data_IF_194524019208
#
_entry.id   IF_194524019208
#
_cell.length_a   1.000
_cell.length_b   1.000
_cell.length_c   1.000
_cell.angle_alpha   90.00
_cell.angle_beta   90.00
_cell.angle_gamma   90.00
#
_symmetry.space_group_name_H-M   'P 1'
#
loop_
_entity.id
_entity.type
_entity.pdbx_description
1 polymer ?
#
# COMPACT_ATOMS: atom_id res chain seq x y z
N UNK A 1 5.66 -20.31 -11.42
CA UNK A 1 5.79 -20.54 -9.21
C UNK A 1 6.95 -18.87 -9.75
N UNK A 2 6.37 -18.06 -8.85
CA UNK A 2 6.89 -16.71 -9.39
C UNK A 2 8.25 -16.61 -8.18
N UNK A 3 9.23 -16.30 -9.12
CA UNK A 3 10.75 -16.18 -8.74
C UNK A 3 10.64 -15.12 -7.34
N UNK A 4 10.13 -14.27 -7.69
CA UNK A 4 9.80 -13.07 -6.69
C UNK A 4 9.54 -13.04 -5.07
N UNK A 5 9.19 -14.57 -4.89
CA UNK A 5 9.21 -14.82 -3.56
C UNK A 5 10.50 -15.10 -2.72
N UNK A 6 11.64 -15.21 -3.53
CA UNK A 6 13.13 -15.49 -2.82
C UNK A 6 13.71 -14.03 -2.65
N UNK A 7 12.95 -12.45 -2.58
CA UNK A 7 14.23 -11.85 -1.95
C UNK A 7 14.10 -11.89 -0.72
N UNK A 8 15.04 -11.84 0.71
CA UNK A 8 16.91 -11.75 0.13
C UNK A 8 17.20 -12.21 0.52
N UNK A 9 16.88 -13.64 0.94
CA UNK A 9 17.19 -15.07 1.84
C UNK A 9 18.81 -15.49 1.42
N UNK A 10 19.64 -14.47 0.82
CA UNK A 10 20.67 -15.19 0.38
C UNK A 10 21.76 -14.41 0.05
N UNK A 11 21.59 -13.10 0.57
CA UNK A 11 22.88 -12.28 0.99
C UNK A 11 23.83 -12.49 2.01
N UNK A 12 23.52 -13.45 2.74
CA UNK A 12 24.16 -14.00 3.55
C UNK A 12 25.12 -15.70 3.42
N UNK A 13 24.26 -16.88 3.27
CA UNK A 13 24.68 -17.89 2.67
C UNK A 13 26.10 -18.11 2.14
N UNK A 14 25.96 -17.10 0.98
CA UNK A 14 26.76 -17.29 -0.51
C UNK A 14 27.98 -16.30 -0.48
N UNK A 15 28.00 -15.40 0.65
CA UNK A 15 28.65 -14.37 1.01
C UNK A 15 29.65 -14.95 2.11
N UNK A 16 28.93 -15.35 3.22
CA UNK A 16 29.58 -15.69 4.41
C UNK A 16 30.65 -16.89 4.10
N UNK A 17 30.36 -18.01 3.39
CA UNK A 17 31.17 -19.00 2.75
C UNK A 17 32.19 -18.94 2.78
N UNK A 18 32.79 -17.75 1.26
CA UNK A 18 33.77 -18.03 1.00
C UNK A 18 35.00 -17.28 2.03
N UNK A 19 34.71 -17.02 3.26
CA UNK A 19 35.84 -16.73 4.39
C UNK A 19 35.92 -17.75 5.36
N UNK A 20 34.82 -18.58 5.50
CA UNK A 20 34.36 -19.99 6.41
C UNK A 20 35.50 -20.93 5.20
N UNK A 21 35.69 -20.98 4.46
CA UNK A 21 36.28 -21.83 3.58
C UNK A 21 37.73 -21.79 3.27
N UNK A 22 38.53 -20.27 3.66
CA UNK A 22 39.69 -19.80 3.65
C UNK A 22 40.50 -19.68 4.85
N UNK A 23 40.09 -20.29 5.95
CA UNK A 23 41.00 -20.61 7.25
C UNK A 23 42.26 -21.96 6.32
N UNK A 24 42.95 -21.03 5.77
CA UNK A 24 44.29 -21.92 5.10
C UNK A 24 45.25 -20.75 5.95
N UNK A 25 45.78 -21.68 6.88
CA UNK A 25 46.86 -21.20 7.90
C UNK A 25 47.95 -20.64 7.22
N UNK A 26 48.50 -21.20 5.97
CA UNK A 26 49.96 -20.76 5.17
C UNK A 26 50.34 -19.67 4.84
N UNK A 27 49.58 -18.80 5.21
CA UNK A 27 50.04 -17.15 4.48
C UNK A 27 49.50 -16.05 5.61
N UNK A 28 49.35 -16.71 6.68
CA UNK A 28 48.75 -15.46 7.82
C UNK A 28 49.96 -14.94 8.41
N UNK A 29 51.15 -15.10 7.95
CA UNK A 29 52.65 -15.31 8.58
C UNK A 29 54.03 -15.16 7.67
N UNK A 30 54.45 -14.19 7.27
CA UNK A 30 55.23 -13.73 6.75
C UNK A 30 55.45 -12.93 5.41
N UNK A 31 55.63 -11.55 5.84
CA UNK A 31 56.02 -10.90 4.62
C UNK A 31 55.88 -9.08 5.49
N UNK A 32 57.00 -8.65 5.76
CA UNK A 32 57.73 -7.68 5.78
C UNK A 32 56.45 -6.30 6.01
N UNK A 33 55.74 -6.66 7.27
CA UNK A 33 55.05 -4.64 7.25
C UNK A 33 56.31 -3.72 7.80
N UNK A 34 56.85 -3.53 5.98
CA UNK A 34 57.52 -2.45 6.03
C UNK A 34 56.89 -1.41 5.33
N UNK A 35 56.09 -1.64 4.76
CA UNK A 35 55.06 -0.36 3.50
C UNK A 35 53.66 -0.14 4.75
N UNK A 36 53.65 1.15 4.78
CA UNK A 36 52.11 1.96 4.66
C UNK A 36 51.32 2.06 3.23
N UNK A 37 51.18 0.99 2.70
CA UNK A 37 51.24 0.54 1.55
C UNK A 37 50.02 -0.19 1.23
N UNK A 38 49.17 -0.89 -0.07
CA UNK A 38 48.46 -1.43 -0.48
C UNK A 38 48.37 -2.85 -0.03
N UNK A 39 47.47 -3.47 0.73
CA UNK A 39 47.96 -5.06 1.10
C UNK A 39 47.38 -6.20 -0.42
N UNK A 40 48.23 -7.05 -0.10
CA UNK A 40 48.15 -7.73 -1.29
C UNK A 40 46.97 -9.12 -0.42
N UNK A 41 46.27 -8.96 0.43
CA UNK A 41 45.95 -9.79 0.72
C UNK A 41 45.20 -11.07 0.20
N UNK A 42 45.37 -12.43 0.18
CA UNK A 42 44.93 -13.31 -1.35
C UNK A 42 43.24 -13.70 -0.36
N UNK A 43 43.11 -13.63 1.06
CA UNK A 43 41.84 -13.93 2.51
C UNK A 43 41.13 -13.11 1.70
N UNK A 44 41.27 -11.56 1.58
CA UNK A 44 39.85 -11.00 0.92
C UNK A 44 39.96 -10.38 -0.39
N UNK A 45 41.30 -10.65 -1.19
CA UNK A 45 41.01 -10.67 -2.98
C UNK A 45 40.56 -11.24 -3.16
N UNK A 46 40.73 -12.74 -3.35
CA UNK A 46 40.01 -13.90 -3.66
C UNK A 46 38.70 -13.49 -4.03
N UNK A 47 37.98 -14.12 -2.62
CA UNK A 47 36.44 -13.88 -1.99
C UNK A 47 35.74 -12.92 -3.03
N UNK A 48 36.16 -11.51 -3.14
CA UNK A 48 35.48 -10.49 -3.30
C UNK A 48 35.98 -10.59 -5.46
N UNK A 49 37.14 -10.77 -5.98
CA UNK A 49 37.20 -10.96 -7.18
C UNK A 49 35.93 -12.37 -7.86
N UNK A 50 36.05 -13.36 -6.87
CA UNK A 50 34.62 -14.58 -7.26
C UNK A 50 33.13 -14.07 -7.57
N UNK A 51 33.48 -13.09 -5.60
CA UNK A 51 31.83 -12.28 -6.34
C UNK A 51 31.86 -11.72 -7.31
N UNK A 52 32.92 -10.50 -7.92
CA UNK A 52 32.84 -9.84 -8.68
C UNK A 52 32.44 -10.25 -10.13
N UNK A 53 33.12 -11.42 -10.48
CA UNK A 53 32.98 -12.68 -11.46
C UNK A 53 31.39 -12.85 -11.58
N UNK A 54 31.17 -13.55 -10.30
CA UNK A 54 30.04 -14.09 -10.77
C UNK A 54 28.35 -13.37 -11.15
N UNK A 55 29.02 -12.09 -10.03
CA UNK A 55 27.87 -10.66 -10.11
C UNK A 55 28.04 -10.75 -11.78
N UNK A 56 29.01 -9.90 -12.56
CA UNK A 56 29.10 -9.85 -14.15
C UNK A 56 28.39 -10.76 -14.85
N UNK A 57 28.97 -12.41 -14.67
CA UNK A 57 28.29 -13.39 -15.23
C UNK A 57 26.54 -13.46 -14.88
N UNK A 58 26.17 -13.23 -13.71
CA UNK A 58 24.84 -13.05 -13.24
C UNK A 58 23.97 -11.93 -14.47
N UNK A 59 24.65 -10.72 -14.41
CA UNK A 59 24.26 -9.44 -15.14
C UNK A 59 23.74 -9.61 -16.38
N UNK A 60 25.06 -10.55 -16.98
CA UNK A 60 25.10 -11.01 -18.24
C UNK A 60 23.76 -11.82 -18.80
N UNK A 61 23.53 -12.81 -17.91
CA UNK A 61 23.01 -13.92 -18.35
C UNK A 61 21.19 -13.14 -18.03
N UNK A 62 20.96 -12.11 -17.25
CA UNK A 62 19.91 -11.85 -16.93
C UNK A 62 19.44 -10.84 -17.94
N UNK A 63 20.53 -10.03 -18.60
CA UNK A 63 19.97 -8.96 -19.59
C UNK A 63 19.88 -9.74 -20.61
N UNK A 64 20.25 -11.09 -20.99
CA UNK A 64 20.27 -11.40 -22.43
C UNK A 64 19.13 -12.25 -22.55
N UNK A 65 18.69 -12.83 -21.64
CA UNK A 65 17.61 -14.05 -21.39
C UNK A 65 15.84 -13.16 -21.88
N UNK A 66 15.62 -11.89 -21.85
CA UNK A 66 14.29 -11.04 -22.39
C UNK A 66 14.53 -10.31 -23.28
N UNK A 67 14.17 -10.25 -24.29
CA UNK A 67 13.45 -9.37 -25.00
C UNK A 67 12.51 -8.06 -24.39
N UNK A 68 12.90 -7.33 -24.19
CA UNK A 68 11.73 -5.80 -23.05
C UNK A 68 12.49 -6.14 -21.63
N UNK A 69 13.34 -5.08 -21.50
CA UNK A 69 13.33 -4.37 -20.49
C UNK A 69 15.08 -5.22 -19.21
N UNK A 70 15.95 -4.68 -19.11
CA UNK A 70 17.06 -5.23 -18.85
C UNK A 70 16.61 -5.40 -17.09
N UNK A 71 16.35 -6.78 -16.55
CA UNK A 71 16.14 -7.36 -14.74
C UNK A 71 17.29 -6.34 -14.00
N UNK A 72 18.12 -6.11 -14.62
CA UNK A 72 18.96 -5.79 -13.78
C UNK A 72 19.60 -3.76 -14.22
N UNK A 73 18.81 -3.06 -13.37
CA UNK A 73 19.14 -1.48 -13.81
C UNK A 73 20.54 -0.74 -13.26
N UNK A 74 20.90 0.01 -14.34
CA UNK A 74 22.80 0.60 -13.89
C UNK A 74 22.89 0.72 -12.29
N UNK A 75 21.48 1.66 -11.56
CA UNK A 75 21.73 1.60 -10.27
C UNK A 75 22.07 0.91 -9.60
N UNK A 76 21.68 -0.62 -9.64
CA UNK A 76 22.24 -1.98 -9.05
C UNK A 76 23.48 -2.44 -8.86
N UNK A 77 24.33 -2.21 -10.86
CA UNK A 77 24.85 -2.32 -10.56
C UNK A 77 26.49 -1.54 -10.04
N UNK A 78 25.88 -0.17 -10.12
CA UNK A 78 26.89 1.20 -9.63
C UNK A 78 26.90 0.70 -7.93
N UNK A 79 25.65 0.67 -7.32
CA UNK A 79 25.34 -0.12 -6.15
C UNK A 79 26.58 -0.98 -5.41
N UNK A 80 26.52 -2.08 -6.34
CA UNK A 80 27.61 -3.57 -6.31
C UNK A 80 29.17 -3.20 -6.32
N UNK A 81 28.94 -2.56 -7.55
CA UNK A 81 30.62 -2.13 -7.66
C UNK A 81 31.09 -0.92 -6.39
N UNK A 82 30.43 -0.21 -6.44
CA UNK A 82 30.82 0.59 -5.02
C UNK A 82 30.55 -0.20 -3.66
N UNK A 83 30.03 -1.01 -3.19
CA UNK A 83 29.91 -1.69 -1.99
C UNK A 83 31.45 -2.31 -2.15
N UNK A 84 31.63 -2.99 -3.32
CA UNK A 84 33.17 -3.98 -3.73
C UNK A 84 34.02 -2.86 -3.29
N UNK A 85 34.07 -2.12 -3.86
CA UNK A 85 35.23 -0.88 -3.57
C UNK A 85 34.91 -0.15 -2.36
N UNK A 86 34.01 -0.10 -1.40
CA UNK A 86 34.10 0.15 0.14
C UNK A 86 34.83 -1.02 0.79
N UNK A 87 34.69 -2.01 0.44
CA UNK A 87 35.25 -3.04 1.13
C UNK A 87 36.71 -3.61 0.62
N UNK A 88 36.82 -3.07 -0.40
CA UNK A 88 38.56 -2.70 -0.98
C UNK A 88 39.64 -2.07 -0.36
N UNK A 89 38.24 -0.72 0.14
CA UNK A 89 39.45 0.55 0.31
C UNK A 89 39.26 0.12 2.13
N UNK A 90 38.50 -0.19 2.66
CA UNK A 90 38.42 -0.51 4.00
C UNK A 90 39.39 -1.51 4.65
N UNK A 91 39.52 -2.61 3.49
CA UNK A 91 40.86 -4.14 4.32
C UNK A 91 41.91 -4.09 3.15
N UNK A 92 41.65 -3.40 2.47
CA UNK A 92 43.55 -3.48 1.34
C UNK A 92 43.87 -1.93 1.27
N UNK A 93 43.25 -1.22 2.04
CA UNK A 93 44.28 0.52 1.72
C UNK A 93 45.64 0.31 2.69
N UNK A 94 46.00 1.04 3.03
CA UNK A 94 46.71 1.84 3.89
C UNK A 94 45.73 1.63 5.38
N UNK A 95 44.75 2.22 5.28
CA UNK A 95 43.73 2.37 6.91
C UNK A 95 43.87 0.98 7.26
N UNK A 96 43.70 -0.28 6.71
CA UNK A 96 44.10 -1.66 7.46
C UNK A 96 45.47 -1.63 8.41
N UNK A 97 46.52 -0.83 7.82
CA UNK A 97 47.92 -0.66 8.43
C UNK A 97 47.75 0.18 9.46
N UNK A 98 46.66 0.85 9.32
CA UNK A 98 46.52 2.22 10.89
C UNK A 98 45.90 1.54 11.91
N UNK A 99 44.69 0.66 11.26
CA UNK A 99 44.25 0.06 12.59
C UNK A 99 44.23 -0.40 13.54
N UNK A 100 45.48 -1.07 13.17
CA UNK A 100 46.34 -1.79 14.33
C UNK A 100 47.26 -1.20 15.51
N UNK A 101 46.89 0.31 14.68
CA UNK A 101 47.70 1.34 15.81
C UNK A 101 47.18 1.91 16.26
N UNK A 102 46.07 2.62 15.38
CA UNK A 102 45.44 3.69 15.61
C UNK A 102 43.85 3.46 15.59
N UNK A 103 42.95 4.20 17.08
CA UNK A 103 41.64 3.49 17.13
C UNK A 103 40.86 4.10 16.16
N UNK A 104 41.26 5.76 15.98
CA UNK A 104 40.51 6.02 15.56
C UNK A 104 40.31 5.27 13.63
N UNK A 105 41.43 5.60 12.94
CA UNK A 105 41.38 4.77 11.79
C UNK A 105 41.14 3.17 11.91
N UNK A 106 40.88 2.66 12.99
CA UNK A 106 39.76 1.39 13.37
C UNK A 106 38.40 1.52 13.17
N UNK A 107 38.20 2.46 14.09
CA UNK A 107 36.81 3.04 13.58
C UNK A 107 36.13 3.24 12.36
N UNK A 108 37.59 4.27 11.32
CA UNK A 108 37.16 4.39 10.15
C UNK A 108 36.48 2.80 9.67
N UNK A 109 37.36 1.81 9.52
CA UNK A 109 37.51 0.71 9.01
C UNK A 109 36.30 -0.17 9.30
N UNK A 110 35.87 -0.17 10.51
CA UNK A 110 34.25 -0.35 10.91
C UNK A 110 33.26 0.04 10.07
N UNK A 111 33.10 1.62 10.40
CA UNK A 111 32.57 2.31 9.98
C UNK A 111 32.30 2.09 8.16
N UNK A 112 33.05 2.16 7.10
CA UNK A 112 33.06 2.11 5.85
C UNK A 112 32.73 0.79 5.71
N UNK A 113 32.63 -0.14 6.75
CA UNK A 113 32.02 -1.94 6.13
C UNK A 113 30.19 -1.69 6.68
N UNK A 114 30.43 -1.01 7.56
CA UNK A 114 28.76 -0.67 8.65
C UNK A 114 27.74 0.20 8.18
N UNK A 115 28.27 1.40 7.51
CA UNK A 115 27.55 2.43 7.11
C UNK A 115 27.67 2.71 5.62
N UNK A 116 28.88 2.09 4.97
CA UNK A 116 29.01 2.13 3.32
C UNK A 116 28.93 1.68 2.46
N UNK A 117 29.48 0.34 2.48
CA UNK A 117 29.41 -1.05 2.02
C UNK A 117 27.91 -2.07 2.18
N UNK A 118 27.76 -2.27 3.75
CA UNK A 118 26.34 -3.07 3.84
C UNK A 118 25.39 -2.03 2.60
N UNK A 119 24.88 -1.14 3.27
CA UNK A 119 23.68 -0.63 2.46
C UNK A 119 23.91 -0.57 1.30
N UNK A 120 24.81 -0.39 0.74
CA UNK A 120 25.71 -0.38 -0.84
C UNK A 120 25.04 -1.50 -1.70
N UNK A 121 25.71 -2.66 -0.82
CA UNK A 121 25.10 -4.18 -0.79
C UNK A 121 23.20 -4.63 -0.71
N UNK A 122 22.56 -4.06 0.15
CA UNK A 122 21.67 -3.96 0.11
C UNK A 122 20.52 -3.45 -0.92
N UNK A 123 21.15 -2.09 -1.34
CA UNK A 123 20.46 -1.74 -2.67
C UNK A 123 20.42 -2.31 -3.37
N UNK A 124 21.96 -2.74 -3.77
CA UNK A 124 22.17 -3.71 -5.17
C UNK A 124 21.38 -5.05 -5.35
N UNK A 125 21.22 -5.47 -4.22
CA UNK A 125 19.89 -6.64 -4.02
C UNK A 125 20.78 -7.98 -4.77
N UNK A 126 21.92 -8.38 -4.47
CA UNK A 126 22.98 -8.37 -6.05
C UNK A 126 22.40 -10.04 -5.77
N UNK A 127 21.63 -10.88 -4.63
CA UNK A 127 21.21 -12.43 -4.52
C UNK A 127 20.73 -12.70 -5.98
N UNK A 128 19.56 -12.64 -6.72
CA UNK A 128 19.03 -12.83 -7.55
C UNK A 128 20.47 -13.10 -8.62
N UNK A 129 21.08 -12.25 -8.84
CA UNK A 129 22.40 -11.70 -10.15
C UNK A 129 23.32 -12.81 -9.43
N UNK A 130 23.80 -12.47 -8.50
CA UNK A 130 24.90 -14.12 -8.10
C UNK A 130 24.31 -15.30 -8.59
N UNK A 131 23.27 -15.31 -7.91
CA UNK A 131 22.63 -17.55 -8.43
C UNK A 131 22.91 -17.33 -9.70
N UNK A 132 22.23 -16.39 -10.75
CA UNK A 132 22.20 -16.18 -12.08
C UNK A 132 23.88 -16.78 -13.05
N UNK A 133 24.79 -16.42 -11.83
CA UNK A 133 26.40 -16.23 -12.49
C UNK A 133 26.47 -16.98 -12.03
N UNK A 134 26.15 -18.07 -11.06
CA UNK A 134 26.64 -19.70 -10.75
C UNK A 134 26.26 -20.43 -12.20
N UNK A 135 27.73 -21.48 -12.04
CA UNK A 135 27.39 -22.40 -12.92
C UNK A 135 26.38 -23.44 -12.37
N UNK A 136 25.51 -24.16 -13.79
CA UNK A 136 24.47 -24.97 -13.98
C UNK A 136 24.55 -25.59 -12.64
N UNK A 137 25.59 -26.68 -12.81
CA UNK A 137 25.56 -27.26 -11.53
C UNK A 137 25.23 -27.16 -10.05
N UNK A 138 25.97 -25.88 -9.81
CA UNK A 138 26.19 -25.45 -8.40
C UNK A 138 24.90 -24.54 -8.31
N UNK A 139 24.55 -23.70 -9.39
CA UNK A 139 22.90 -23.36 -9.40
C UNK A 139 21.83 -24.46 -8.64
N UNK A 140 21.80 -25.49 -9.44
CA UNK A 140 20.29 -26.31 -8.88
C UNK A 140 20.65 -26.81 -7.22
N UNK A 141 22.11 -27.26 -6.66
CA UNK A 141 22.37 -27.58 -5.46
C UNK A 141 22.27 -26.84 -4.16
N UNK A 142 22.31 -25.34 -4.83
CA UNK A 142 22.14 -24.04 -3.93
C UNK A 142 20.58 -23.85 -3.45
N UNK A 143 20.02 -24.26 -4.49
CA UNK A 143 18.68 -23.76 -4.58
C UNK A 143 17.77 -24.87 -4.16
N UNK A 144 18.21 -26.27 -4.27
CA UNK A 144 17.62 -27.64 -3.54
C UNK A 144 17.61 -26.99 -2.07
N UNK A 145 19.04 -27.15 -1.61
CA UNK A 145 19.66 -26.37 -0.11
C UNK A 145 18.47 -25.61 0.40
N UNK A 146 18.31 -24.11 -0.61
CA UNK A 146 17.70 -23.36 0.17
C UNK A 146 16.09 -23.51 0.34
N UNK A 147 15.46 -24.47 -0.83
CA UNK A 147 14.16 -25.09 -0.95
C UNK A 147 13.93 -26.00 0.32
N UNK A 148 14.94 -26.64 1.24
CA UNK A 148 14.80 -27.23 2.58
C UNK A 148 13.74 -26.76 3.02
N UNK A 149 12.72 -27.27 3.54
CA UNK A 149 12.31 -26.44 4.51
C UNK A 149 12.84 -25.46 6.21
N UNK A 150 13.57 -27.04 6.82
CA UNK A 150 14.52 -26.09 7.71
C UNK A 150 15.46 -25.12 7.68
N UNK A 151 16.04 -25.31 6.50
CA UNK A 151 17.08 -24.13 5.86
C UNK A 151 15.96 -22.64 5.70
N UNK A 152 14.86 -22.89 5.02
CA UNK A 152 14.49 -21.88 4.60
C UNK A 152 13.35 -21.51 5.80
N UNK A 153 13.35 -21.76 6.90
CA UNK A 153 12.98 -21.79 8.75
C UNK A 153 13.89 -21.13 9.14
N UNK A 154 14.98 -21.33 9.45
CA UNK A 154 16.19 -20.95 9.86
C UNK A 154 16.62 -19.58 9.22
N UNK A 155 16.59 -19.48 7.98
CA UNK A 155 16.90 -18.33 6.92
C UNK A 155 15.64 -17.03 7.20
N UNK A 156 14.65 -17.57 7.15
CA UNK A 156 13.70 -16.84 7.83
C UNK A 156 13.43 -16.32 9.61
N UNK A 157 13.51 -16.76 10.18
CA UNK A 157 14.11 -16.61 11.58
C UNK A 157 15.64 -15.61 11.57
N UNK A 158 16.27 -15.70 10.53
CA UNK A 158 17.67 -14.91 10.96
C UNK A 158 16.89 -13.71 10.59
N UNK A 159 16.22 -13.36 9.33
CA UNK A 159 16.19 -12.10 9.00
C UNK A 159 14.40 -11.43 9.92
N UNK A 160 14.09 -11.95 11.19
CA UNK A 160 12.86 -11.79 12.11
C UNK A 160 13.95 -10.18 12.64
N UNK A 161 12.77 -9.19 12.54
CA UNK A 161 13.28 -7.93 13.39
C UNK A 161 14.36 -8.32 14.99
N UNK A 162 13.64 -8.94 15.57
CA UNK A 162 14.44 -8.78 17.05
C UNK A 162 15.81 -9.66 17.42
N UNK A 163 16.02 -10.76 15.92
CA UNK A 163 16.99 -11.31 15.95
C UNK A 163 18.13 -10.28 15.08
N UNK A 164 17.35 -9.55 14.20
CA UNK A 164 18.36 -8.18 13.31
C UNK A 164 18.74 -7.38 14.41
N UNK A 165 18.07 -7.07 15.07
CA UNK A 165 18.19 -5.94 16.21
C UNK A 165 19.26 -6.47 17.40
N UNK A 166 19.40 -7.56 17.74
CA UNK A 166 20.12 -8.61 18.69
C UNK A 166 21.42 -8.60 17.90
N UNK A 167 21.42 -9.20 16.79
CA UNK A 167 22.66 -9.16 16.48
C UNK A 167 23.59 -7.98 16.10
N UNK A 168 23.01 -7.28 15.18
CA UNK A 168 23.63 -5.66 15.23
C UNK A 168 24.16 -4.57 16.50
N UNK A 169 23.17 -4.80 17.45
CA UNK A 169 23.24 -4.27 18.43
C UNK A 169 24.27 -4.86 19.77
N UNK A 170 24.02 -6.22 19.67
CA UNK A 170 24.92 -6.83 20.30
C UNK A 170 26.26 -7.06 19.48
N UNK A 171 26.58 -7.21 18.55
CA UNK A 171 27.80 -7.40 18.09
C UNK A 171 28.64 -5.76 18.33
N UNK A 172 27.97 -4.45 17.75
CA UNK A 172 28.33 -3.19 18.24
C UNK A 172 29.00 -3.49 19.39
N UNK A 173 28.21 -3.75 20.61
CA UNK A 173 28.49 -3.83 22.30
C UNK A 173 29.36 -4.38 22.57
N UNK A 174 29.40 -5.58 22.01
CA UNK A 174 30.51 -6.73 22.64
C UNK A 174 31.93 -6.94 22.12
N UNK A 175 32.06 -6.01 20.88
CA UNK A 175 33.30 -5.39 19.90
C UNK A 175 33.66 -4.44 20.84
N UNK A 176 33.03 -3.44 21.23
CA UNK A 176 33.10 -2.13 22.18
C UNK A 176 33.61 -2.79 23.66
N UNK A 177 33.32 -3.83 24.31
CA UNK A 177 34.29 -4.45 25.27
C UNK A 177 35.27 -4.28 25.41
N UNK A 178 36.48 -4.03 26.67
CA UNK A 178 37.88 -3.83 26.33
C UNK A 178 38.31 -5.22 26.16
N UNK A 179 37.50 -6.70 26.60
CA UNK A 179 38.12 -7.70 26.53
C UNK A 179 38.02 -8.39 25.00
N UNK A 180 36.75 -8.59 24.47
CA UNK A 180 36.92 -8.67 23.14
C UNK A 180 37.56 -8.02 22.44
N UNK A 181 37.95 -6.24 22.66
CA UNK A 181 38.56 -5.92 21.50
C UNK A 181 39.77 -6.02 22.01
N UNK A 182 40.48 -6.22 22.86
CA UNK A 182 41.68 -6.70 23.05
C UNK A 182 42.21 -8.48 22.03
N UNK A 183 40.99 -9.05 22.48
CA UNK A 183 41.46 -10.01 21.14
C UNK A 183 41.28 -10.08 19.88
N UNK A 184 41.11 -9.67 19.42
CA UNK A 184 40.97 -8.36 17.36
C UNK A 184 42.19 -7.97 17.55
N UNK A 185 42.83 -7.38 18.43
CA UNK A 185 43.98 -6.71 18.32
C UNK A 185 45.48 -7.71 17.99
N UNK A 186 44.86 -8.98 18.68
CA UNK A 186 46.16 -9.76 18.83
C UNK A 186 46.40 -10.98 18.15
N UNK A 187 45.17 -11.40 16.85
CA UNK A 187 45.59 -11.87 16.05
C UNK A 187 44.46 -11.72 15.03
N UNK A 188 45.11 -11.91 13.84
CA UNK A 188 44.13 -11.90 12.31
C UNK A 188 42.99 -12.18 12.38
N UNK A 189 43.34 -13.93 12.56
CA UNK A 189 41.56 -14.57 12.94
C UNK A 189 40.43 -13.53 13.53
N UNK A 190 40.78 -13.17 14.14
CA UNK A 190 40.07 -12.48 15.22
C UNK A 190 39.42 -11.62 14.87
N UNK A 191 40.65 -10.74 14.60
CA UNK A 191 40.54 -9.18 13.40
C UNK A 191 39.31 -9.62 12.75
N UNK A 192 39.26 -10.61 11.45
CA UNK A 192 38.34 -11.31 10.50
C UNK A 192 37.33 -11.35 11.06
N UNK A 193 36.98 -11.75 12.15
CA UNK A 193 35.64 -12.32 12.82
C UNK A 193 35.16 -11.11 13.01
N UNK A 194 35.55 -10.00 13.96
CA UNK A 194 35.18 -8.90 14.39
C UNK A 194 34.80 -8.49 12.75
N UNK A 195 35.02 -7.99 11.97
CA UNK A 195 35.34 -7.24 10.59
C UNK A 195 33.88 -8.35 9.91
N UNK A 196 33.52 -9.64 9.64
CA UNK A 196 32.78 -10.57 9.19
C UNK A 196 31.87 -9.84 10.07
N UNK A 197 31.70 -9.79 10.94
CA UNK A 197 30.53 -10.37 12.28
C UNK A 197 29.57 -8.59 11.99
N UNK A 198 30.55 -7.49 12.01
CA UNK A 198 30.18 -5.99 11.59
C UNK A 198 29.34 -6.53 10.10
N UNK A 199 29.87 -6.54 9.29
CA UNK A 199 29.75 -6.73 7.74
C UNK A 199 28.24 -7.30 7.61
N UNK A 200 28.38 -8.86 8.30
CA UNK A 200 27.17 -9.59 8.27
C UNK A 200 25.58 -8.94 9.22
N UNK A 201 26.07 -8.65 10.25
CA UNK A 201 25.12 -7.80 11.30
C UNK A 201 24.89 -6.48 10.36
N UNK A 202 25.31 -5.56 9.85
CA UNK A 202 24.86 -4.52 9.39
C UNK A 202 24.24 -4.68 8.15
N UNK A 203 24.67 -5.80 7.16
CA UNK A 203 23.96 -6.63 6.02
C UNK A 203 22.55 -7.14 6.42
N UNK A 204 22.34 -7.64 7.40
CA UNK A 204 21.03 -8.00 8.01
C UNK A 204 20.01 -7.13 8.22
N UNK A 205 20.19 -5.72 8.82
CA UNK A 205 20.13 -5.00 9.19
C UNK A 205 19.51 -3.75 7.89
N UNK A 206 20.72 -3.02 7.38
CA UNK A 206 19.98 -2.92 5.82
C UNK A 206 19.34 -3.60 4.70
N UNK A 207 19.07 -4.61 4.88
CA UNK A 207 18.30 -5.70 4.34
C UNK A 207 16.99 -5.57 4.76
N UNK A 208 16.93 -5.60 6.08
CA UNK A 208 15.54 -4.93 6.64
C UNK A 208 14.92 -4.00 6.71
N UNK A 209 15.43 -2.76 6.61
CA UNK A 209 15.38 -1.84 6.57
C UNK A 209 14.63 -0.84 4.99
N UNK A 210 16.22 -1.16 3.74
CA UNK A 210 15.72 -0.56 2.72
C UNK A 210 14.72 -1.97 1.64
N UNK A 211 13.97 -2.47 2.60
CA UNK A 211 13.36 -4.06 1.91
C UNK A 211 12.25 -2.95 1.14
N UNK A 212 12.24 -3.24 -0.08
CA UNK A 212 11.17 -2.97 -1.61
C UNK A 212 10.14 -3.47 -1.57
N UNK A 213 10.08 -4.58 -0.92
CA UNK A 213 8.75 -5.80 -1.24
C UNK A 213 7.55 -5.27 -1.13
N UNK A 214 6.40 -5.50 -2.07
CA UNK A 214 5.18 -5.14 -1.50
C UNK A 214 4.48 -5.66 -0.05
N UNK A 215 5.36 -6.67 -0.01
CA UNK A 215 5.24 -7.43 1.22
C UNK A 215 6.29 -7.38 2.18
N UNK A 216 6.74 -5.57 2.66
CA UNK A 216 7.85 -5.35 3.80
C UNK A 216 7.81 -6.48 5.05
N UNK A 217 8.50 -6.68 5.67
CA UNK A 217 8.62 -7.41 6.80
C UNK A 217 8.48 -6.63 8.06
N UNK A 218 8.84 -5.73 7.73
CA UNK A 218 7.66 -4.46 9.12
C UNK A 218 7.21 -3.46 8.12
N UNK A 219 6.40 -3.03 8.46
CA UNK A 219 5.37 -1.95 8.28
C UNK A 219 6.50 -0.64 8.30
N UNK A 220 6.27 0.52 7.71
CA UNK A 220 7.00 1.71 7.81
C UNK A 220 7.07 2.59 8.96
N UNK A 221 6.21 2.74 10.10
CA UNK A 221 6.19 2.64 11.15
C UNK A 221 7.12 1.84 12.11
N UNK A 222 6.67 0.53 11.92
CA UNK A 222 7.56 -0.31 12.72
C UNK A 222 9.41 -0.24 12.34
N UNK A 223 9.55 -0.36 11.24
CA UNK A 223 10.91 0.10 10.71
C UNK A 223 11.32 1.32 11.20
N UNK A 224 11.07 2.26 11.13
CA UNK A 224 10.93 3.57 11.86
C UNK A 224 11.59 3.72 13.23
N UNK A 225 10.47 3.39 14.55
CA UNK A 225 10.64 2.60 15.33
C UNK A 225 12.17 1.36 15.72
N UNK A 226 12.05 0.60 14.75
CA UNK A 226 13.44 -0.34 14.14
C UNK A 226 14.91 0.64 14.26
N UNK A 227 14.47 1.56 13.38
CA UNK A 227 16.15 2.39 12.99
C UNK A 227 16.49 3.05 14.35
N UNK A 228 15.65 3.74 14.68
CA UNK A 228 15.51 4.77 16.07
C UNK A 228 15.84 4.00 17.46
N UNK A 229 15.66 2.68 17.58
CA UNK A 229 15.93 1.87 18.55
C UNK A 229 17.34 0.87 18.38
N UNK A 230 17.26 0.71 17.42
CA UNK A 230 19.42 0.81 16.90
C UNK A 230 20.07 1.36 16.87
N UNK A 231 19.77 2.95 16.80
CA UNK A 231 20.62 4.16 16.73
C UNK A 231 20.64 4.40 18.01
N UNK A 232 19.75 4.45 19.02
CA UNK A 232 20.21 4.55 20.62
C UNK A 232 21.36 3.84 20.76
N UNK A 233 20.73 2.66 20.69
CA UNK A 233 21.95 1.83 21.13
C UNK A 233 22.98 1.30 20.82
N UNK A 234 23.21 1.51 19.58
CA UNK A 234 24.68 0.99 18.71
C UNK A 234 25.50 2.67 18.78
N UNK A 235 24.71 3.88 18.69
CA UNK A 235 25.46 4.94 19.51
C UNK A 235 26.57 4.79 20.63
N UNK A 236 25.37 4.48 21.86
CA UNK A 236 25.96 4.65 23.44
C UNK A 236 27.53 4.32 23.24
N UNK A 237 28.26 3.21 22.49
CA UNK A 237 30.06 2.87 23.07
C UNK A 237 30.20 4.44 22.69
N UNK A 238 30.01 5.01 20.79
CA UNK A 238 30.83 6.33 20.51
C UNK A 238 30.74 7.33 21.35
N UNK A 239 29.47 7.31 22.31
CA UNK A 239 29.63 8.65 23.42
C UNK A 239 30.35 8.52 24.54
N UNK A 240 29.95 7.35 25.08
CA UNK A 240 31.02 6.77 26.33
C UNK A 240 32.62 6.76 25.93
N UNK A 241 32.88 6.63 24.69
CA UNK A 241 34.72 6.53 24.57
C UNK A 241 34.72 8.46 24.33
N UNK A 242 33.92 8.69 23.17
CA UNK A 242 34.09 10.79 23.81
C UNK A 242 34.10 11.36 24.96
N UNK A 243 33.02 10.70 25.90
CA UNK A 243 33.22 11.68 26.90
C UNK A 243 34.20 10.90 27.86
N UNK A 244 34.82 9.74 27.75
CA UNK A 244 35.58 8.87 28.63
C UNK A 244 36.83 10.34 29.41
N UNK A 245 37.11 10.23 30.68
CA UNK A 245 38.24 10.96 30.93
C UNK A 245 39.25 10.44 31.06
N UNK A 246 39.51 8.97 30.60
CA UNK A 246 40.92 8.36 30.54
C UNK A 246 40.83 7.12 29.39
N UNK A 247 41.47 6.82 28.97
CA UNK A 247 41.38 5.59 27.74
C UNK A 247 40.91 4.27 27.96
N UNK A 248 39.68 4.13 27.90
CA UNK A 248 39.61 2.54 27.69
C UNK A 248 40.35 1.09 27.30
N UNK A 249 40.93 1.45 25.56
CA UNK A 249 41.35 0.77 24.84
C UNK A 249 42.45 1.17 24.73
N UNK A 250 43.57 -0.07 25.26
CA UNK A 250 44.89 0.35 24.89
C UNK A 250 45.47 0.45 23.37
N UNK A 251 45.83 1.54 23.03
CA UNK A 251 45.85 1.70 21.77
C UNK A 251 47.65 2.37 21.36
N UNK A 252 48.31 2.30 20.22
CA UNK A 252 49.88 2.28 19.90
C UNK A 252 50.19 4.01 20.71
N UNK A 253 50.52 4.56 21.90
CA UNK A 253 50.92 5.32 22.27
C UNK A 253 52.34 6.40 21.09
N UNK A 254 52.72 5.54 20.84
CA UNK A 254 53.90 5.44 19.52
C UNK A 254 53.36 6.39 18.28
N UNK A 255 52.06 5.17 17.57
CA UNK A 255 51.01 5.59 16.59
C UNK A 255 50.48 6.94 16.59
N UNK A 256 50.10 7.32 18.37
CA UNK A 256 48.79 7.70 18.08
C UNK A 256 49.45 9.39 18.12
N UNK A 257 50.77 9.54 18.78
CA UNK A 257 51.79 10.55 18.80
C UNK A 257 52.58 11.28 17.30
N UNK A 258 52.29 9.96 16.46
CA UNK A 258 52.94 10.19 14.73
C UNK A 258 51.89 11.23 14.68
N UNK A 259 50.68 11.42 14.73
CA UNK A 259 49.69 11.54 14.28
C UNK A 259 49.49 12.95 15.36
N UNK A 260 50.13 13.09 16.06
CA UNK A 260 50.27 14.53 17.30
C UNK A 260 49.14 14.42 17.91
N UNK A 261 48.77 13.25 18.11
CA UNK A 261 47.22 13.12 19.34
C UNK A 261 48.05 12.17 20.33
N UNK A 262 47.10 12.30 21.85
CA UNK A 262 47.87 11.39 22.81
C UNK A 262 46.52 10.29 22.67
N UNK A 263 46.68 8.53 23.12
CA UNK A 263 46.16 7.87 23.08
C UNK A 263 44.57 8.08 23.63
N UNK A 264 44.64 9.06 24.49
CA UNK A 264 42.85 9.06 24.89
C UNK A 264 41.84 10.33 24.01
N UNK A 265 43.00 11.46 23.24
CA UNK A 265 42.43 11.82 22.32
C UNK A 265 42.22 11.06 20.86
N UNK A 266 42.61 9.92 20.47
CA UNK A 266 42.93 8.76 19.71
C UNK A 266 41.34 8.10 19.63
N UNK A 267 41.36 7.81 21.23
CA UNK A 267 40.15 7.19 21.75
C UNK A 267 38.67 8.31 21.54
N UNK A 268 38.63 9.47 21.91
CA UNK A 268 37.56 10.37 21.56
C UNK A 268 37.09 10.70 20.20
N UNK A 269 37.73 11.19 19.19
CA UNK A 269 38.34 11.16 18.09
C UNK A 269 36.78 10.28 17.47
N UNK A 270 37.77 8.64 18.01
CA UNK A 270 37.40 7.24 17.33
C UNK A 270 35.87 7.61 17.71
N UNK A 271 35.57 7.62 19.15
CA UNK A 271 34.11 8.03 19.21
C UNK A 271 33.15 8.93 18.87
N UNK A 272 34.04 10.32 18.16
CA UNK A 272 33.23 11.02 17.18
C UNK A 272 32.99 10.59 16.33
N UNK A 273 33.60 10.09 15.42
CA UNK A 273 33.94 9.33 14.30
C UNK A 273 32.97 7.85 14.25
N UNK A 274 32.73 7.32 15.32
CA UNK A 274 31.55 6.26 15.59
C UNK A 274 30.55 6.66 15.62
N UNK A 275 30.22 7.61 16.12
CA UNK A 275 28.68 8.22 16.58
C UNK A 275 28.18 8.92 15.46
N UNK A 276 28.73 9.92 15.14
CA UNK A 276 27.85 11.33 14.27
C UNK A 276 27.77 10.62 12.97
N UNK A 277 29.19 10.02 11.64
CA UNK A 277 28.60 9.43 10.67
C UNK A 277 27.33 8.46 10.84
N UNK A 278 27.47 7.66 11.61
CA UNK A 278 26.26 6.68 11.70
C UNK A 278 24.83 7.23 12.30
N UNK A 279 25.03 8.17 13.26
CA UNK A 279 23.22 8.76 13.41
C UNK A 279 23.07 9.61 11.83
N UNK A 280 23.78 10.11 10.89
CA UNK A 280 23.50 10.50 9.80
C UNK A 280 22.81 9.45 8.60
N UNK A 281 23.72 8.43 9.06
CA UNK A 281 22.94 7.39 8.16
C UNK A 281 21.92 6.73 8.17
N UNK A 282 21.42 6.57 9.64
CA UNK A 282 20.60 6.27 9.93
C UNK A 282 19.22 7.77 9.78
N UNK A 283 19.54 8.68 10.24
CA UNK A 283 18.70 9.57 10.03
C UNK A 283 18.19 9.72 8.33
N UNK A 284 19.50 9.44 7.53
CA UNK A 284 18.85 9.29 5.91
C UNK A 284 17.90 8.29 5.52
N UNK A 285 18.17 6.88 6.23
CA UNK A 285 17.89 5.51 6.22
C UNK A 285 16.23 5.97 6.66
N UNK A 286 15.91 6.90 7.90
CA UNK A 286 14.86 7.66 8.78
C UNK A 286 13.86 8.03 7.60
N UNK A 287 14.92 9.13 7.05
CA UNK A 287 14.25 10.03 5.68
C UNK A 287 13.57 9.22 4.59
N UNK A 288 14.30 8.26 4.02
CA UNK A 288 14.14 7.63 3.42
C UNK A 288 12.84 6.72 3.52
N UNK A 289 12.68 5.80 4.39
CA UNK A 289 11.57 4.94 4.78
C UNK A 289 10.22 5.81 5.12
N UNK A 290 10.25 7.06 5.67
CA UNK A 290 9.47 8.01 6.04
C UNK A 290 8.93 8.52 4.65
N UNK A 291 9.64 9.05 3.54
CA UNK A 291 9.06 9.51 1.91
C UNK A 291 8.71 8.36 1.52
N UNK A 292 8.99 7.52 1.48
CA UNK A 292 8.42 5.58 0.92
C UNK A 292 7.21 5.77 2.08
N UNK A 293 6.72 6.02 3.15
CA UNK A 293 5.56 5.63 3.81
C UNK A 293 4.45 6.29 3.50
N UNK A 294 5.11 7.77 3.30
CA UNK A 294 3.83 8.92 2.29
C UNK A 294 3.55 8.47 0.58
N UNK A 295 4.44 7.93 -0.02
CA UNK A 295 3.76 7.85 -1.62
C UNK A 295 2.94 6.29 -1.70
N UNK A 296 3.35 5.84 -0.44
CA UNK A 296 2.68 4.24 -0.30
C UNK A 296 1.55 4.43 0.12
N UNK A 297 1.27 5.78 1.33
CA UNK A 297 0.07 5.76 2.18
C UNK A 297 -0.79 6.80 0.95
N UNK A 298 -0.38 7.44 -0.25
CA UNK A 298 -1.09 8.10 -1.42
C UNK A 298 -1.49 7.55 -2.08
N UNK A 299 -0.99 5.88 -2.65
CA UNK A 299 -1.42 5.15 -3.53
C UNK A 299 -2.42 4.26 -2.87
N UNK A 300 -2.70 4.09 -1.40
CA UNK A 300 -3.36 3.32 -1.04
C UNK A 300 -4.47 3.85 -1.11
N UNK A 301 -4.65 5.38 -0.58
CA UNK A 301 -5.76 6.24 -0.93
C UNK A 301 -6.35 6.57 -2.25
N UNK A 302 -5.56 6.82 -3.54
CA UNK A 302 -6.02 6.26 -4.75
C UNK A 302 -7.04 5.30 -4.92
N UNK A 303 -6.05 3.83 -4.58
CA UNK A 303 -6.61 2.45 -4.82
C UNK A 303 -8.23 2.51 -4.09
N UNK A 304 -8.11 2.85 -2.81
CA UNK A 304 -9.15 2.63 -2.15
C UNK A 304 -10.36 3.60 -2.66
N UNK A 305 -10.41 4.78 -3.11
CA UNK A 305 -11.21 6.03 -4.08
C UNK A 305 -11.42 5.14 -5.08
N UNK A 306 -10.41 4.09 -5.85
CA UNK A 306 -10.95 3.72 -7.00
C UNK A 306 -12.02 2.97 -6.77
N UNK A 307 -11.39 2.03 -5.43
CA UNK A 307 -12.42 0.87 -4.88
C UNK A 307 -13.69 0.96 -4.77
N UNK A 308 -13.92 2.10 -3.89
CA UNK A 308 -15.30 2.90 -3.54
C UNK A 308 -15.79 2.88 -4.99
N UNK A 309 -15.57 3.72 -5.82
CA UNK A 309 -16.43 4.35 -6.55
C UNK A 309 -16.80 3.27 -7.48
N UNK A 310 -15.99 1.84 -7.59
CA UNK A 310 -16.20 0.67 -7.94
C UNK A 310 -17.71 0.07 -7.38
N UNK A 311 -17.59 0.15 -6.54
CA UNK A 311 -18.54 -0.38 -5.46
C UNK A 311 -19.64 0.20 -5.56
N UNK A 312 -20.02 1.85 -5.58
CA UNK A 312 -20.95 2.43 -5.86
C UNK A 312 -21.80 2.33 -6.89
N UNK A 313 -20.76 2.08 -8.60
CA UNK A 313 -21.41 1.57 -9.52
C UNK A 313 -22.09 0.24 -9.20
N UNK A 314 -20.94 -1.13 -8.96
CA UNK A 314 -21.99 -1.69 -9.35
C UNK A 314 -23.33 -1.91 -7.67
N UNK A 315 -23.10 -0.94 -6.96
CA UNK A 315 -24.63 -0.99 -6.61
C UNK A 315 -24.94 -0.50 -6.93
N UNK A 316 -25.17 0.41 -7.64
CA UNK A 316 -26.32 1.46 -8.58
C UNK A 316 -26.49 0.57 -9.80
N UNK A 317 -26.10 -0.07 -10.36
CA UNK A 317 -26.08 -1.13 -11.15
C UNK A 317 -27.21 -2.01 -10.84
N UNK A 318 -26.66 -2.70 -9.64
CA UNK A 318 -27.65 -3.83 -8.77
C UNK A 318 -28.93 -3.61 -8.32
N UNK A 319 -28.89 -2.13 -8.10
CA UNK A 319 -30.43 -1.63 -7.39
C UNK A 319 -31.06 -1.30 -9.03
N UNK A 320 -30.61 -0.56 -10.21
CA UNK A 320 -31.79 -0.79 -11.24
C UNK A 320 -31.98 -1.99 -12.07
N UNK A 321 -30.94 -3.17 -11.71
CA UNK A 321 -31.62 -4.44 -12.02
C UNK A 321 -32.58 -4.79 -11.24
N UNK A 322 -32.75 -4.65 -10.03
CA UNK A 322 -33.78 -5.03 -8.92
C UNK A 322 -35.04 -4.09 -9.18
N UNK A 323 -34.79 -2.89 -9.46
CA UNK A 323 -35.67 -2.02 -9.62
C UNK A 323 -36.74 -1.79 -10.72
N UNK A 324 -35.86 -2.12 -12.39
CA UNK A 324 -37.03 -2.55 -13.28
C UNK A 324 -37.93 -3.54 -13.42
N UNK A 325 -37.41 -4.77 -12.85
CA UNK A 325 -38.47 -5.97 -12.97
C UNK A 325 -39.39 -5.53 -11.88
N UNK A 326 -39.58 -4.82 -10.92
CA UNK A 326 -39.86 -4.39 -9.62
C UNK A 326 -40.97 -3.15 -10.10
N UNK A 327 -40.96 -2.40 -11.19
CA UNK A 327 -41.31 -1.48 -11.60
C UNK A 327 -42.03 -2.02 -12.98
N UNK A 328 -41.82 -2.88 -13.65
CA UNK A 328 -42.48 -4.05 -15.14
C UNK A 328 -43.80 -4.83 -14.36
N UNK A 329 -43.13 -5.03 -12.77
CA UNK A 329 -44.06 -6.32 -12.10
C UNK A 329 -45.45 -5.43 -11.69
N UNK A 330 -44.67 -3.78 -10.98
CA UNK A 330 -45.64 -3.31 -10.50
C UNK A 330 -47.24 -2.45 -12.12
N UNK A 331 -46.17 -2.07 -13.13
CA UNK A 331 -46.94 -1.57 -14.37
C UNK A 331 -48.02 -2.48 -14.71
N UNK A 332 -47.18 -4.03 -14.83
CA UNK A 332 -48.46 -5.15 -15.24
C UNK A 332 -49.37 -5.30 -14.50
N UNK A 333 -49.56 -5.29 -13.30
CA UNK A 333 -50.55 -5.11 -12.34
C UNK A 333 -51.88 -4.36 -12.69
N UNK A 334 -51.10 -2.93 -13.11
CA UNK A 334 -51.81 -1.82 -13.06
C UNK A 334 -52.84 -2.09 -14.89
N UNK A 335 -51.95 -2.62 -15.09
CA UNK A 335 -52.91 -3.30 -16.69
C UNK A 335 -53.76 -4.13 -16.58
N UNK A 336 -53.70 -4.88 -16.07
CA UNK A 336 -54.89 -6.13 -15.33
C UNK A 336 -55.95 -5.35 -14.51
N UNK A 337 -56.04 -3.94 -14.29
CA UNK A 337 -57.06 -3.75 -13.21
C UNK A 337 -57.65 -2.15 -13.93
N UNK A 338 -56.87 -2.46 -15.01
CA UNK A 338 -57.77 -1.09 -16.22
C UNK A 338 -58.56 -1.41 -16.45
N UNK A 339 -60.01 -2.06 -16.52
CA UNK A 339 -61.29 -2.80 -17.76
C UNK A 339 -62.36 -0.98 -17.43
N UNK A 340 -62.34 -0.37 -18.95
CA UNK A 340 -62.69 0.52 -18.79
C UNK A 340 -64.34 0.86 -18.35
N UNK A 341 -64.71 1.01 -17.20
CA UNK A 341 -66.36 1.64 -16.37
C UNK A 341 -66.66 2.61 -16.93
N UNK A 342 -66.87 2.64 -17.95
CA UNK A 342 -67.95 3.85 -18.65
C UNK A 342 -69.26 4.09 -17.23
N UNK A 343 -70.10 4.89 -17.19
CA UNK A 343 -71.07 4.88 -16.49
C UNK A 343 -72.23 3.66 -16.92
N UNK A 344 -72.26 3.03 -15.77
CA UNK A 344 -73.73 1.79 -15.82
C UNK A 344 -75.28 1.96 -15.79
N UNK A 345 -75.32 2.98 -17.17
CA UNK A 345 -77.12 3.58 -16.78
C UNK A 345 -77.34 3.52 -18.40
N UNK A 346 -78.39 4.11 -18.28
CA UNK A 346 -79.37 4.04 -19.67
C UNK A 346 -79.27 5.73 -19.98
N UNK A 347 -78.13 5.45 -21.45
CA UNK A 347 -78.19 7.18 -22.12
C UNK A 347 -79.62 8.07 -22.26
N UNK A 348 -80.37 7.62 -22.69
CA UNK A 348 -81.90 7.21 -23.53
C UNK A 348 -82.96 8.18 -22.27
N UNK A 349 -82.22 7.10 -21.27
CA UNK A 349 -83.17 7.45 -19.92
C UNK A 349 -82.93 8.83 -19.11
N UNK A 350 -81.50 8.76 -19.23
CA UNK A 350 -80.78 9.99 -18.70
C UNK A 350 -81.06 11.10 -19.60
N UNK A 351 -81.17 11.43 -20.42
CA UNK A 351 -82.06 12.61 -21.27
C UNK A 351 -83.26 13.39 -21.50
N UNK A 352 -83.95 12.11 -20.73
CA UNK A 352 -85.42 12.40 -20.83
C UNK A 352 -85.03 12.86 -18.97
N UNK A 353 -84.57 11.99 -18.06
CA UNK A 353 -84.53 12.70 -16.66
C UNK A 353 -83.56 14.23 -16.65
N UNK A 354 -82.96 14.72 -17.56
CA UNK A 354 -82.60 15.93 -17.70
C UNK A 354 -83.75 16.95 -18.07
N UNK A 355 -84.37 16.45 -19.18
CA UNK A 355 -85.86 17.44 -19.37
C UNK A 355 -86.49 17.67 -17.96
N UNK A 356 -86.77 16.30 -17.84
CA UNK A 356 -87.89 16.51 -16.59
C UNK A 356 -87.54 16.96 -15.43
N UNK A 357 -86.30 16.90 -15.06
CA UNK A 357 -85.54 17.75 -13.68
C UNK A 357 -85.27 19.10 -13.77
N UNK A 358 -85.69 19.56 -15.31
CA UNK A 358 -85.40 20.92 -15.52
C UNK A 358 -83.80 21.31 -15.66
N UNK A 359 -82.89 20.66 -15.78
CA UNK A 359 -81.54 20.76 -15.48
C UNK A 359 -81.13 22.00 -16.66
N UNK A 360 -81.99 22.16 -18.07
CA UNK A 360 -82.10 23.09 -18.53
C UNK A 360 -81.56 24.35 -18.53
N UNK A 361 -82.55 24.68 -17.32
CA UNK A 361 -82.62 25.62 -17.15
C UNK A 361 -81.71 26.60 -16.21
N UNK A 362 -80.51 25.82 -15.94
CA UNK A 362 -79.36 26.45 -15.18
C UNK A 362 -78.34 26.31 -16.21
N UNK A 363 -78.24 24.75 -16.86
CA UNK A 363 -77.17 24.32 -17.77
C UNK A 363 -77.47 24.85 -19.26
N UNK A 364 -76.28 25.12 -19.97
CA UNK A 364 -76.81 24.66 -21.60
C UNK A 364 -75.97 22.94 -21.65
N UNK A 365 -76.99 22.10 -22.52
CA UNK A 365 -76.80 20.55 -22.62
C UNK A 365 -76.70 20.45 -24.07
N UNK A 366 -76.43 20.09 -24.55
CA UNK A 366 -76.57 19.35 -26.16
C UNK A 366 -77.40 18.29 -26.47
N UNK A 367 -78.33 18.14 -27.08
CA UNK A 367 -79.28 16.91 -27.58
C UNK A 367 -80.67 17.21 -26.36
N UNK A 368 -80.78 17.87 -25.70
CA UNK A 368 -81.65 18.37 -24.88
C UNK A 368 -82.47 19.65 -25.35
N UNK A 369 -83.88 19.36 -25.71
CA UNK A 369 -84.60 20.42 -26.19
C UNK A 369 -84.85 21.44 -25.12
N UNK A 370 -84.34 22.96 -25.89
CA UNK A 370 -84.33 24.54 -24.80
C UNK A 370 -83.63 24.19 -23.35
N UNK A 371 -82.43 23.30 -23.19
CA UNK A 371 -81.57 23.36 -22.46
C UNK A 371 -80.32 24.26 -22.90
N UNK A 372 -80.72 26.11 -23.05
CA UNK A 372 -79.40 27.35 -23.02
C UNK A 372 -79.47 27.71 -22.01
N UNK A 373 -80.24 27.19 -20.26
CA UNK A 373 -79.40 27.68 -19.34
C UNK A 373 -78.03 28.51 -18.99
N UNK A 374 -77.39 29.32 -18.60
CA UNK A 374 -75.99 29.84 -18.25
C UNK A 374 -76.05 30.29 -16.61
N UNK A 375 -76.95 29.84 -15.61
CA UNK A 375 -76.71 30.07 -14.40
C UNK A 375 -75.57 29.16 -13.69
N UNK A 376 -75.70 28.04 -14.12
CA UNK A 376 -74.72 26.99 -14.30
C UNK A 376 -73.45 26.75 -15.48
N UNK A 377 -72.65 26.24 -15.38
CA UNK A 377 -71.39 25.85 -16.31
C UNK A 377 -71.94 25.33 -17.77
N UNK A 378 -71.46 25.50 -18.93
CA UNK A 378 -72.33 24.47 -19.74
C UNK A 378 -71.84 23.47 -19.64
N UNK A 379 -72.33 22.45 -20.19
CA UNK A 379 -72.36 20.98 -19.99
C UNK A 379 -71.84 20.18 -21.94
N UNK A 380 -71.01 20.51 -22.50
CA UNK A 380 -71.53 20.37 -23.83
C UNK A 380 -70.34 19.32 -24.36
N UNK A 381 -69.30 19.42 -23.42
CA UNK A 381 -67.83 18.46 -23.45
C UNK A 381 -67.71 17.80 -21.92
N UNK A 382 -68.76 17.52 -21.49
CA UNK A 382 -68.23 16.74 -20.14
C UNK A 382 -67.56 15.42 -19.97
N UNK A 383 -67.85 14.59 -20.69
CA UNK A 383 -67.34 13.38 -21.19
C UNK A 383 -65.49 13.42 -20.92
N UNK A 384 -65.26 14.92 -21.86
CA UNK A 384 -63.70 15.15 -21.67
C UNK A 384 -63.30 16.02 -20.80
N UNK A 385 -64.07 16.49 -19.65
CA UNK A 385 -63.81 16.91 -18.38
C UNK A 385 -62.97 16.36 -17.02
N UNK A 386 -62.14 17.07 -16.86
CA UNK A 386 -61.06 16.58 -16.05
C UNK A 386 -61.73 16.03 -14.18
N UNK A 387 -62.37 17.54 -13.95
CA UNK A 387 -63.59 17.78 -12.72
C UNK A 387 -64.73 17.86 -13.37
N UNK A 388 -65.45 17.16 -11.97
CA UNK A 388 -66.88 17.59 -11.53
C UNK A 388 -67.20 19.03 -10.53
N UNK A 389 -67.69 19.76 -11.11
CA UNK A 389 -67.87 20.97 -9.97
C UNK A 389 -66.28 21.51 -9.62
N UNK A 390 -65.23 21.16 -10.07
CA UNK A 390 -64.14 21.64 -10.18
C UNK A 390 -63.07 21.06 -8.75
N UNK A 391 -64.09 19.98 -8.08
CA UNK A 391 -63.54 19.62 -6.98
C UNK A 391 -63.34 17.71 -7.10
N UNK A 392 -63.98 17.49 -7.91
CA UNK A 392 -64.00 15.62 -7.84
C UNK A 392 -63.15 15.38 -9.27
N UNK A 393 -62.40 14.41 -8.97
CA UNK A 393 -61.63 13.77 -10.28
C UNK A 393 -63.43 13.38 -11.02
N UNK A 394 -62.95 13.56 -12.62
CA UNK A 394 -64.86 13.32 -13.19
C UNK A 394 -64.19 11.60 -13.86
N UNK A 395 -65.32 11.00 -12.68
CA UNK A 395 -65.16 9.29 -12.95
C UNK A 395 -67.10 9.15 -13.01
N UNK A 396 -67.36 8.36 -12.98
CA UNK A 396 -68.95 7.70 -13.21
C UNK A 396 -69.97 8.36 -11.86
N UNK A 397 -68.89 7.45 -10.79
CA UNK A 397 -69.56 7.57 -9.19
C UNK A 397 -69.09 8.94 -8.69
N UNK A 398 -68.32 9.74 -8.69
CA UNK A 398 -68.37 10.85 -8.64
C UNK A 398 -69.00 11.73 -9.04
N UNK A 399 -69.43 11.27 -10.39
CA UNK A 399 -71.02 12.06 -10.97
C UNK A 399 -72.24 11.74 -10.24
N UNK A 400 -72.32 10.64 -10.12
CA UNK A 400 -72.86 10.15 -8.97
C UNK A 400 -73.71 10.88 -7.72
N UNK A 401 -72.14 10.36 -7.11
CA UNK A 401 -72.56 11.33 -5.78
C UNK A 401 -72.55 13.24 -5.59
N UNK A 402 -72.35 13.96 -6.52
CA UNK A 402 -72.58 15.16 -6.94
C UNK A 402 -73.94 15.25 -7.73
N UNK A 403 -74.42 14.40 -8.09
CA UNK A 403 -76.21 14.63 -8.79
C UNK A 403 -77.27 14.41 -7.46
N UNK A 404 -76.44 13.59 -6.82
CA UNK A 404 -77.42 13.10 -5.60
C UNK A 404 -77.65 13.97 -4.50
N UNK A 405 -76.40 14.84 -4.15
CA UNK A 405 -76.28 16.09 -3.19
C UNK A 405 -74.67 16.48 -3.40
N UNK A 406 -75.55 17.41 -4.09
CA UNK A 406 -74.38 18.82 -4.95
C UNK A 406 -73.61 19.33 -3.41
N UNK A 407 -74.68 19.87 -2.34
CA UNK A 407 -74.42 20.19 -0.77
C UNK A 407 -73.55 20.08 -0.28
N UNK A 408 -73.23 18.26 -0.17
CA UNK A 408 -72.61 17.64 0.66
C UNK A 408 -70.75 18.01 0.02
N UNK A 409 -70.83 17.80 -1.40
CA UNK A 409 -69.58 17.98 -1.75
C UNK A 409 -69.07 19.67 -2.01
N UNK A 410 -70.06 20.13 -2.19
CA UNK A 410 -69.44 22.37 -2.28
C UNK A 410 -70.52 22.71 -0.98
N UNK A 411 -70.47 22.65 -0.17
CA UNK A 411 -71.59 23.15 0.89
C UNK A 411 -71.95 25.04 0.34
N UNK A 412 -73.03 25.58 0.18
CA UNK A 412 -73.40 26.66 -0.51
C UNK A 412 -73.32 26.90 -1.84
N UNK A 413 -73.32 25.83 -3.07
CA UNK A 413 -73.28 26.40 -4.04
C UNK A 413 -74.99 26.18 -4.31
N UNK A 414 -75.18 26.75 -5.70
CA UNK A 414 -76.34 26.87 -6.14
C UNK A 414 -77.33 26.01 -6.78
N UNK A 415 -76.62 24.61 -7.06
CA UNK A 415 -77.28 23.52 -7.13
C UNK A 415 -77.84 22.80 -6.33
N UNK A 416 -79.69 22.65 -6.35
CA UNK A 416 -80.37 22.10 -5.44
C UNK A 416 -79.98 20.70 -5.43
N UNK A 417 -80.10 20.47 -4.40
CA UNK A 417 -80.93 18.71 -3.89
C UNK A 417 -81.51 18.57 -4.77
N UNK A 418 -81.81 17.09 -5.60
CA UNK A 418 -83.00 17.13 -6.81
C UNK A 418 -83.59 15.82 -5.99
N UNK A 419 -83.40 15.30 -5.34
CA UNK A 419 -84.50 14.17 -4.78
C UNK A 419 -84.03 13.24 -5.47
N UNK A 420 -83.02 12.64 -6.48
CA UNK A 420 -83.34 11.60 -7.11
C UNK A 420 -82.46 10.57 -6.60
N UNK A 421 -82.56 9.26 -6.98
CA UNK A 421 -82.26 7.82 -6.53
C UNK A 421 -80.80 7.60 -7.08
N UNK A 422 -79.94 7.04 -6.35
CA UNK A 422 -78.72 5.89 -7.89
C UNK A 422 -78.99 5.95 -9.06
N UNK A 423 -79.87 5.12 -9.32
CA UNK A 423 -80.17 5.17 -10.43
C UNK A 423 -80.47 5.86 -11.40
N UNK A 424 -81.45 7.28 -10.86
CA UNK A 424 -81.74 8.01 -11.84
C UNK A 424 -80.70 9.20 -12.34
N UNK A 425 -79.31 9.09 -10.93
CA UNK A 425 -78.28 10.12 -11.19
C UNK A 425 -77.40 9.24 -12.08
N UNK A 426 -77.06 7.77 -11.91
CA UNK A 426 -76.37 6.70 -12.92
C UNK A 426 -77.11 7.25 -14.29
N UNK A 427 -78.28 7.04 -15.20
CA UNK A 427 -78.90 7.21 -15.76
C UNK A 427 -78.37 8.63 -16.86
N UNK A 428 -78.35 9.80 -16.01
CA UNK A 428 -77.79 11.13 -16.47
C UNK A 428 -76.62 10.94 -16.41
N UNK A 429 -75.49 10.62 -15.28
CA UNK A 429 -74.32 10.42 -15.95
C UNK A 429 -73.83 9.63 -16.53
N UNK A 430 -74.62 8.64 -17.32
CA UNK A 430 -74.42 7.62 -18.49
C UNK A 430 -74.84 8.87 -19.54
N UNK A 431 -75.68 9.46 -19.53
CA UNK A 431 -75.90 10.63 -20.69
C UNK A 431 -74.82 11.66 -21.16
N UNK A 432 -74.28 12.55 -19.94
CA UNK A 432 -73.45 13.24 -19.69
C UNK A 432 -71.95 12.83 -19.99
N UNK A 433 -71.69 11.51 -20.06
CA UNK A 433 -70.55 10.89 -20.54
C UNK A 433 -70.73 11.03 -21.80
N UNK A 434 -71.26 10.93 -22.74
CA UNK A 434 -71.65 10.96 -24.59
C UNK A 434 -71.48 12.28 -25.36
N UNK A 435 -71.28 13.06 -23.90
CA UNK A 435 -71.02 14.43 -24.51
C UNK A 435 -69.07 14.57 -24.55
N UNK A 436 -68.73 14.34 -26.02
CA UNK A 436 -67.57 14.60 -26.42
C UNK A 436 -67.38 16.07 -26.95
#
# INVERSE_FOLDING_TARGET
MRVTRLAPLASIGALCILPALCTWPAWAHGGDHEGVGWSGNPAILVPMIILAIWYVRGVHRLRMGRRGRPLVGTGRIAAFVSALLAVFVALLSPIDAWSEGLFTAHMIQHLALIVVAAPLFALAAPTPVLLAGLPRGWRRKVLRIWRWPPVRGAVHGLFHPAVVWLAFCGTIVFWHIPAPYRWALRGGPLHAVEHLSFLLAALLFWTVVLDRSPRRRLDYAATLVFIVTVALLSDLPGALMLLAPRPFFASSAAAAAAWGLTPLQDQQLAGVIMWVPMSFAFIGAGIWVFLRWMEAAELQAELQDARSVRRTRVAAAAAMLLAVPCLALLAARQADAASPSGPQGDSRRGAQLIDRLGCGGCHTIPGIDNAKGRVGPPLTAFGDRLYVAGMLPNTPDNLVAWLENPQRIVPGNVMPVLGIDESDARDIATYLFTLH
#
